data_IF_478189969565
#
_entry.id   IF_478189969565
#
_cell.length_a   1.000
_cell.length_b   1.000
_cell.length_c   1.000
_cell.angle_alpha   90.00
_cell.angle_beta   90.00
_cell.angle_gamma   90.00
#
_symmetry.space_group_name_H-M   'P 1'
#
loop_
_entity.id
_entity.type
_entity.pdbx_description
1 polymer ?
#
# COMPACT_ATOMS: atom_id res chain seq x y z
N UNK A 1 69.73 8.85 26.92
CA UNK A 1 68.69 7.62 25.80
C UNK A 1 67.39 8.39 26.92
N UNK A 2 66.22 9.26 25.91
CA UNK A 2 65.04 9.27 26.35
C UNK A 2 64.36 9.02 24.58
N UNK A 3 63.72 7.58 25.14
CA UNK A 3 62.66 7.23 24.17
C UNK A 3 61.48 8.08 24.06
N UNK A 4 61.15 8.37 23.32
CA UNK A 4 59.65 9.20 23.12
C UNK A 4 59.09 8.36 22.35
N UNK A 5 57.53 7.82 23.03
CA UNK A 5 56.37 7.01 22.51
C UNK A 5 55.80 8.11 22.23
N UNK A 6 55.46 7.91 20.57
CA UNK A 6 54.83 8.39 19.40
C UNK A 6 53.05 7.49 19.33
N UNK A 7 52.22 8.44 20.39
CA UNK A 7 51.05 7.96 19.97
C UNK A 7 50.62 8.40 18.45
N UNK A 8 50.25 6.86 17.96
CA UNK A 8 49.77 7.01 16.85
C UNK A 8 48.17 7.20 16.93
N UNK A 9 47.22 8.43 16.32
CA UNK A 9 45.65 7.94 16.65
C UNK A 9 45.36 7.67 15.49
N UNK A 10 44.96 6.25 15.56
CA UNK A 10 44.17 5.67 14.60
C UNK A 10 42.87 6.32 14.15
N UNK A 11 43.04 6.72 12.77
CA UNK A 11 41.55 7.80 12.47
C UNK A 11 40.97 6.17 11.84
N UNK A 12 39.58 5.93 12.38
CA UNK A 12 38.63 4.88 12.28
C UNK A 12 37.62 5.85 10.52
N UNK A 13 38.15 5.85 9.86
CA UNK A 13 37.40 5.88 8.76
C UNK A 13 35.91 5.32 8.57
N UNK A 14 34.74 6.48 8.52
CA UNK A 14 33.45 5.62 8.77
C UNK A 14 33.29 5.50 7.14
N UNK A 15 33.07 4.54 7.05
CA UNK A 15 32.62 3.90 5.32
C UNK A 15 31.07 4.14 5.66
N UNK A 16 30.57 5.69 4.96
CA UNK A 16 28.98 4.84 4.46
C UNK A 16 28.65 4.33 3.64
N UNK A 17 28.23 3.38 3.94
CA UNK A 17 27.62 2.11 2.59
C UNK A 17 26.61 3.23 1.95
N UNK A 18 26.78 3.81 1.17
CA UNK A 18 26.27 4.51 -0.16
C UNK A 18 25.22 2.89 -0.35
N UNK A 19 24.02 2.82 -0.13
CA UNK A 19 23.40 1.95 -0.75
C UNK A 19 22.98 2.17 -2.06
N UNK A 20 23.64 1.40 -3.53
CA UNK A 20 22.87 1.72 -4.75
C UNK A 20 21.66 2.05 -4.81
N UNK A 21 21.24 3.01 -6.03
CA UNK A 21 20.04 3.57 -6.04
C UNK A 21 19.82 2.22 -6.55
N UNK A 22 17.95 2.13 -6.08
CA UNK A 22 16.87 0.77 -6.88
C UNK A 22 17.05 1.48 -8.02
N UNK A 23 16.87 0.72 -8.71
CA UNK A 23 16.69 0.96 -10.40
C UNK A 23 14.66 0.89 -9.94
N UNK A 24 14.53 1.57 -11.26
CA UNK A 24 12.51 2.07 -11.23
C UNK A 24 12.35 0.75 -11.22
N UNK A 25 11.21 1.15 -10.62
CA UNK A 25 9.90 -0.38 -10.07
C UNK A 25 9.32 0.05 -11.88
N UNK A 26 8.84 -1.44 -12.12
CA UNK A 26 7.98 -1.75 -13.46
C UNK A 26 6.85 -1.57 -12.62
N UNK A 27 5.46 -1.21 -13.47
CA UNK A 27 4.14 -1.08 -13.30
C UNK A 27 3.63 -1.51 -14.47
N UNK A 28 2.08 -2.15 -13.93
CA UNK A 28 0.38 -2.00 -14.80
C UNK A 28 0.36 -0.81 -14.19
N UNK A 29 -0.79 -0.15 -15.72
CA UNK A 29 -1.32 0.94 -15.72
C UNK A 29 -2.70 0.85 -16.84
N UNK A 30 -3.71 1.52 -16.44
CA UNK A 30 -4.37 1.53 -17.32
C UNK A 30 -4.21 2.73 -18.41
N UNK A 31 -3.76 2.61 -19.81
CA UNK A 31 -3.39 2.87 -21.18
C UNK A 31 -4.59 4.11 -21.82
N UNK A 32 -4.95 5.40 -21.89
CA UNK A 32 -5.69 5.78 -22.44
C UNK A 32 -5.66 5.60 -24.14
N UNK A 33 -4.54 5.16 -24.81
CA UNK A 33 -4.83 5.06 -26.00
C UNK A 33 -5.54 3.68 -26.70
N UNK A 34 -4.70 2.60 -25.65
CA UNK A 34 -5.26 1.08 -26.08
C UNK A 34 -6.66 1.09 -25.31
N UNK A 35 -6.99 1.65 -24.19
CA UNK A 35 -8.18 1.52 -23.31
C UNK A 35 -8.32 0.06 -22.55
N UNK A 36 -6.44 -0.22 -22.16
CA UNK A 36 -6.38 -1.66 -21.42
C UNK A 36 -5.28 -1.43 -20.59
N UNK A 37 -5.40 -2.37 -19.69
CA UNK A 37 -3.99 -2.66 -18.82
C UNK A 37 -2.98 -2.86 -19.87
N UNK A 38 -1.64 -2.37 -19.91
CA UNK A 38 -0.79 -2.15 -20.02
C UNK A 38 0.45 -2.28 -19.35
N UNK A 39 1.93 -2.37 -19.23
CA UNK A 39 2.82 -2.90 -18.39
C UNK A 39 3.88 -1.36 -19.15
N UNK A 40 4.73 -0.62 -18.26
CA UNK A 40 5.96 0.11 -17.99
C UNK A 40 6.56 -0.22 -17.32
N UNK A 41 8.39 -0.28 -17.94
CA UNK A 41 8.86 -1.02 -17.32
C UNK A 41 9.58 0.67 -16.01
N UNK A 42 9.56 1.25 -16.29
CA UNK A 42 9.92 2.28 -15.28
C UNK A 42 8.64 3.65 -15.05
N UNK A 43 8.36 3.20 -14.00
CA UNK A 43 7.27 3.91 -13.64
C UNK A 43 7.24 4.31 -12.19
N UNK A 44 8.04 3.85 -11.55
CA UNK A 44 8.28 4.92 -9.96
C UNK A 44 9.47 4.39 -9.85
N UNK A 45 10.24 5.29 -8.53
CA UNK A 45 11.57 4.86 -8.21
C UNK A 45 11.44 5.32 -6.45
N UNK A 46 11.96 4.34 -5.47
CA UNK A 46 11.71 4.82 -4.24
C UNK A 46 12.84 5.52 -3.81
N UNK A 47 12.94 6.86 -3.34
CA UNK A 47 13.56 7.68 -3.11
C UNK A 47 13.48 8.71 -1.25
N UNK A 48 14.31 8.01 -0.33
CA UNK A 48 14.28 7.90 0.91
C UNK A 48 13.04 7.17 1.92
N UNK A 49 12.87 6.39 1.46
CA UNK A 49 11.39 5.41 1.76
C UNK A 49 9.85 5.51 1.04
N UNK A 50 10.35 6.66 0.31
CA UNK A 50 8.50 7.36 -0.39
C UNK A 50 8.78 7.10 -1.96
N UNK A 51 7.48 6.57 -2.56
CA UNK A 51 7.62 6.53 -4.20
C UNK A 51 7.71 8.00 -4.82
N UNK A 52 8.45 8.14 -6.18
CA UNK A 52 8.21 9.05 -7.05
C UNK A 52 7.86 8.15 -8.31
N UNK A 53 6.09 8.77 -8.68
CA UNK A 53 6.10 7.82 -9.88
C UNK A 53 6.72 9.20 -11.00
N UNK A 54 6.81 8.59 -12.16
CA UNK A 54 8.17 8.95 -13.05
C UNK A 54 6.63 9.88 -14.15
N UNK A 55 7.39 11.08 -14.54
CA UNK A 55 6.95 12.05 -15.86
C UNK A 55 6.34 10.83 -17.05
N UNK A 56 6.88 9.50 -17.23
CA UNK A 56 6.74 8.90 -18.75
C UNK A 56 5.44 7.95 -18.67
N UNK A 57 5.17 7.77 -17.16
CA UNK A 57 3.19 7.44 -16.71
C UNK A 57 2.53 7.88 -17.26
N UNK A 58 2.45 9.05 -16.68
CA UNK A 58 1.54 10.20 -16.58
C UNK A 58 1.10 10.65 -18.38
N UNK A 59 2.11 10.54 -19.42
CA UNK A 59 2.38 10.88 -20.69
C UNK A 59 0.98 9.43 -21.22
N UNK A 60 0.86 8.50 -20.61
CA UNK A 60 0.01 7.12 -21.11
C UNK A 60 -0.57 6.84 -20.30
N UNK A 61 -0.63 7.16 -18.84
CA UNK A 61 -2.65 6.54 -18.44
C UNK A 61 -3.59 7.22 -18.64
N UNK A 62 -4.53 6.93 -18.35
CA UNK A 62 -6.18 6.95 -18.12
C UNK A 62 -5.89 7.63 -17.19
N UNK A 63 -6.78 8.48 -16.83
CA UNK A 63 -7.43 9.21 -15.08
C UNK A 63 -8.83 9.36 -15.29
N UNK A 64 -9.40 8.62 -14.35
CA UNK A 64 -10.55 8.92 -13.94
C UNK A 64 -10.67 10.06 -13.15
N UNK A 65 -11.40 11.05 -12.64
CA UNK A 65 -11.60 11.98 -11.75
C UNK A 65 -10.30 12.13 -11.35
N UNK A 66 -9.36 12.76 -12.12
CA UNK A 66 -7.47 12.96 -12.06
C UNK A 66 -6.86 11.91 -11.11
N UNK A 67 -7.18 10.70 -10.78
CA UNK A 67 -6.28 9.69 -10.51
C UNK A 67 -6.10 8.31 -11.30
N UNK A 68 -4.83 8.18 -11.94
CA UNK A 68 -4.35 6.94 -12.66
C UNK A 68 -3.99 5.57 -12.28
N UNK A 69 -4.61 4.71 -11.98
CA UNK A 69 -4.55 3.18 -11.53
C UNK A 69 -3.24 2.84 -11.99
N UNK A 70 -2.78 2.35 -11.02
CA UNK A 70 -0.90 1.86 -11.20
C UNK A 70 -1.16 0.59 -10.44
N UNK A 71 -0.61 -0.30 -10.94
CA UNK A 71 -0.76 -1.65 -9.83
C UNK A 71 1.61 -2.00 -9.74
N UNK A 72 1.95 -2.03 -8.72
CA UNK A 72 3.44 -2.18 -8.23
C UNK A 72 3.10 -3.71 -8.40
N UNK A 73 3.20 -4.45 -8.84
CA UNK A 73 3.53 -6.05 -8.25
C UNK A 73 4.33 -6.76 -8.73
N UNK A 74 5.18 -7.91 -7.45
CA UNK A 74 6.50 -8.24 -7.67
C UNK A 74 7.81 -7.84 -7.15
N UNK A 75 8.13 -6.32 -7.42
CA UNK A 75 9.20 -5.46 -6.99
C UNK A 75 9.32 -4.97 -6.04
N UNK A 76 8.44 -4.75 -5.24
CA UNK A 76 8.17 -4.03 -4.01
C UNK A 76 9.10 -5.05 -2.39
N UNK A 77 8.96 -6.17 -2.85
CA UNK A 77 9.32 -7.38 -2.02
C UNK A 77 10.86 -6.96 -1.32
N UNK A 78 11.85 -6.42 -2.88
CA UNK A 78 12.90 -6.39 -2.34
C UNK A 78 12.96 -4.76 -1.07
N UNK A 79 12.37 -4.49 -1.03
CA UNK A 79 11.92 -3.17 -0.33
C UNK A 79 11.68 -3.16 0.86
N UNK A 80 10.61 -4.41 1.02
CA UNK A 80 10.23 -5.23 2.32
C UNK A 80 8.63 -4.19 2.17
N UNK A 81 8.08 -4.01 1.45
CA UNK A 81 6.54 -3.12 1.01
C UNK A 81 5.73 -4.39 0.21
N UNK A 82 4.59 -4.46 0.61
CA UNK A 82 3.36 -5.04 -0.01
C UNK A 82 2.99 -4.87 -1.08
N UNK A 83 2.88 -5.52 -2.15
CA UNK A 83 2.69 -5.66 -3.83
C UNK A 83 1.33 -4.79 -3.40
N UNK A 84 0.78 -3.77 -4.13
CA UNK A 84 0.23 -2.90 -4.14
C UNK A 84 -0.58 -2.25 -5.33
N UNK A 85 -1.63 -2.19 -5.67
CA UNK A 85 -2.40 -0.82 -6.56
C UNK A 85 -2.22 0.42 -5.69
N UNK A 86 -2.48 1.71 -6.66
CA UNK A 86 -2.21 2.73 -6.20
C UNK A 86 -3.67 3.64 -6.82
N UNK A 87 -4.12 4.41 -6.53
CA UNK A 87 -4.44 5.82 -7.08
C UNK A 87 -3.66 7.07 -7.07
N UNK A 88 -3.38 7.24 -8.15
CA UNK A 88 -2.04 8.53 -8.31
C UNK A 88 -2.46 9.71 -8.99
N UNK A 89 -2.23 10.63 -8.22
CA UNK A 89 -2.83 11.83 -9.08
C UNK A 89 -1.73 12.95 -9.51
N UNK A 90 -0.66 13.05 -8.32
CA UNK A 90 0.95 13.03 -9.89
C UNK A 90 2.00 12.63 -9.13
N UNK A 91 3.31 12.91 -9.28
CA UNK A 91 4.99 11.65 -9.05
C UNK A 91 4.67 12.27 -6.88
N UNK A 92 4.06 12.55 -6.16
CA UNK A 92 4.31 12.73 -5.20
C UNK A 92 3.07 12.61 -4.00
N UNK A 93 1.86 11.91 -4.81
CA UNK A 93 0.47 12.48 -4.18
C UNK A 93 0.09 11.23 -4.81
N UNK A 94 -0.28 9.82 -4.00
CA UNK A 94 -0.74 8.77 -4.37
C UNK A 94 -1.40 7.87 -3.10
N UNK A 95 -2.32 7.23 -3.22
CA UNK A 95 -3.05 6.81 -2.43
C UNK A 95 -2.77 5.09 -2.49
N UNK A 96 -1.94 4.30 -1.76
CA UNK A 96 -1.78 2.57 -2.04
C UNK A 96 -3.30 2.13 -1.76
N UNK A 97 -3.66 1.62 -1.91
CA UNK A 97 -4.87 0.38 -2.25
C UNK A 97 -4.81 -0.80 -2.13
N UNK A 98 -6.36 -1.49 -1.67
CA UNK A 98 -5.98 -3.41 -2.16
C UNK A 98 -6.16 -3.63 -3.01
N UNK A 99 -5.52 -4.20 -3.51
CA UNK A 99 -6.20 -4.96 -5.14
C UNK A 99 -7.19 -5.82 -4.72
N UNK A 100 -8.54 -5.65 -5.81
CA UNK A 100 -9.84 -5.94 -5.20
C UNK A 100 -10.47 -6.43 -6.61
N UNK A 101 -10.84 -7.40 -6.90
CA UNK A 101 -11.00 -8.14 -8.25
C UNK A 101 -10.33 -8.67 -9.35
N UNK A 102 -9.89 -7.07 -9.86
CA UNK A 102 -9.07 -7.57 -11.12
C UNK A 102 -8.44 -5.75 -11.24
N UNK A 103 -8.03 -5.10 -10.17
CA UNK A 103 -6.99 -4.24 -10.14
C UNK A 103 -7.49 -3.35 -8.87
N UNK A 104 -7.09 -1.71 -8.66
CA UNK A 104 -7.29 -1.09 -7.36
C UNK A 104 -8.85 -0.99 -6.76
N UNK A 105 -9.03 -1.09 -5.64
CA UNK A 105 -10.13 -1.34 -5.12
C UNK A 105 -10.84 -0.13 -5.44
N UNK A 106 -12.47 0.01 -5.44
CA UNK A 106 -12.76 1.25 -5.61
C UNK A 106 -13.52 1.73 -4.62
N UNK A 107 -13.72 3.11 -4.81
CA UNK A 107 -13.97 4.05 -3.97
C UNK A 107 -16.33 3.52 -3.91
N UNK A 108 -16.48 2.66 -2.58
CA UNK A 108 -17.45 2.70 -2.03
C UNK A 108 -18.13 3.94 -1.37
N UNK A 109 -19.54 4.05 -1.65
CA UNK A 109 -20.34 5.64 -0.50
C UNK A 109 -18.78 6.28 -0.25
N UNK A 110 -17.72 7.07 -1.26
CA UNK A 110 -16.86 7.64 -1.01
C UNK A 110 -15.92 7.61 0.10
N UNK A 111 -15.51 6.14 0.44
CA UNK A 111 -14.20 5.35 1.24
C UNK A 111 -13.56 4.41 0.30
N UNK A 112 -12.69 4.17 0.42
CA UNK A 112 -11.85 3.24 -0.22
C UNK A 112 -10.74 2.47 0.95
N UNK A 113 -10.70 1.31 0.98
CA UNK A 113 -9.78 0.51 1.70
C UNK A 113 -8.32 0.50 0.89
N UNK A 114 -7.27 0.94 2.22
CA UNK A 114 -6.10 0.76 2.13
C UNK A 114 -5.59 0.08 3.11
N UNK A 115 -4.61 -0.52 2.98
CA UNK A 115 -3.15 -1.29 3.95
C UNK A 115 -2.05 -0.78 3.85
N UNK A 116 -1.99 -0.56 5.91
CA UNK A 116 -0.89 0.40 6.00
C UNK A 116 -0.36 -0.65 7.07
N UNK A 117 0.69 -0.93 7.01
CA UNK A 117 1.48 -1.41 8.04
C UNK A 117 0.98 -2.56 8.43
N UNK A 118 0.27 -3.52 7.44
CA UNK A 118 -0.94 -4.46 7.16
C UNK A 118 -1.87 -4.58 8.03
N UNK A 119 -2.23 -3.62 8.37
CA UNK A 119 -3.68 -3.37 8.70
C UNK A 119 -4.49 -2.59 7.79
N UNK A 120 -6.12 -2.75 7.54
CA UNK A 120 -6.78 -2.32 6.74
C UNK A 120 -7.52 -1.09 7.66
N UNK A 121 -7.64 0.09 6.54
CA UNK A 121 -8.37 1.42 6.94
C UNK A 121 -9.18 1.94 6.15
N UNK A 122 -9.71 3.07 6.02
CA UNK A 122 -10.70 3.84 5.59
C UNK A 122 -10.21 4.82 4.93
N UNK A 123 -9.84 5.70 3.60
CA UNK A 123 -9.67 7.07 2.64
C UNK A 123 -10.40 7.39 2.12
N UNK A 124 -10.54 9.14 2.27
CA UNK A 124 -11.72 9.29 1.27
C UNK A 124 -10.69 9.46 -0.14
N UNK A 125 -11.68 10.18 -1.23
CA UNK A 125 -11.07 10.51 -2.74
C UNK A 125 -9.76 11.72 -2.41
N UNK A 126 -9.71 12.60 -1.50
CA UNK A 126 -9.19 13.35 -1.40
C UNK A 126 -7.80 13.11 -0.85
N UNK A 127 -7.84 11.41 -0.50
CA UNK A 127 -6.71 10.74 0.08
C UNK A 127 -6.29 11.23 1.97
N UNK A 128 -7.54 11.85 2.53
CA UNK A 128 -7.61 11.41 3.92
C UNK A 128 -8.01 10.40 4.42
N UNK A 129 -7.07 9.97 5.86
CA UNK A 129 -7.60 8.97 6.33
C UNK A 129 -8.63 9.51 7.20
N UNK A 130 -9.71 8.73 6.97
CA UNK A 130 -11.12 8.85 7.58
C UNK A 130 -10.86 7.86 8.76
N UNK A 131 -10.99 6.50 8.86
CA UNK A 131 -10.52 5.36 9.52
C UNK A 131 -9.34 4.81 9.62
N UNK A 132 -8.49 5.08 10.50
CA UNK A 132 -7.33 4.65 10.98
C UNK A 132 -6.78 3.20 10.47
N UNK A 133 -6.11 2.85 9.93
CA UNK A 133 -5.54 1.41 9.68
C UNK A 133 -5.25 0.54 10.56
N UNK A 134 -6.29 -0.19 11.43
CA UNK A 134 -6.09 -1.12 12.53
C UNK A 134 -6.65 -2.74 12.83
N UNK A 135 -7.67 -3.02 11.42
CA UNK A 135 -7.75 -3.94 11.20
C UNK A 135 -7.79 -5.09 10.73
N UNK A 136 -7.75 -5.84 10.89
CA UNK A 136 -6.79 -7.42 9.81
C UNK A 136 -7.43 -7.65 8.61
N UNK A 137 -9.12 -7.18 9.14
CA UNK A 137 -9.68 -7.36 7.62
C UNK A 137 -11.03 -6.29 7.79
N UNK A 138 -11.07 -6.03 6.99
CA UNK A 138 -12.49 -4.86 6.67
C UNK A 138 -13.09 -4.82 5.38
N UNK A 139 -14.23 -5.27 4.98
CA UNK A 139 -15.18 -5.35 3.76
C UNK A 139 -15.21 -3.92 3.16
N UNK A 140 -16.00 -3.65 1.94
CA UNK A 140 -16.08 -2.52 1.49
C UNK A 140 -17.54 -2.10 2.67
N UNK A 141 -17.77 -0.57 2.53
CA UNK A 141 -19.04 -0.09 3.15
C UNK A 141 -20.36 -0.28 2.25
N UNK A 142 -21.50 -0.80 2.62
CA UNK A 142 -22.53 -1.51 2.23
C UNK A 142 -23.52 -1.39 3.40
N UNK A 143 -24.63 -0.08 3.22
CA UNK A 143 -26.07 0.39 3.44
C UNK A 143 -25.24 1.54 5.12
N UNK A 144 -24.00 1.94 4.81
CA UNK A 144 -23.35 2.95 5.70
C UNK A 144 -22.81 2.34 6.42
N UNK A 145 -22.53 0.73 6.34
CA UNK A 145 -21.55 -0.14 7.51
C UNK A 145 -20.88 -0.98 6.98
N UNK A 146 -19.51 -1.18 7.54
CA UNK A 146 -18.55 -2.25 7.07
C UNK A 146 -18.45 -3.30 8.05
N UNK A 147 -18.66 -4.82 7.39
CA UNK A 147 -17.76 -5.98 8.46
C UNK A 147 -16.20 -5.31 8.95
N UNK A 148 -15.92 -5.21 9.79
CA UNK A 148 -14.30 -5.49 10.36
C UNK A 148 -14.33 -6.43 11.19
N UNK A 149 -12.87 -6.95 11.25
CA UNK A 149 -12.07 -7.37 12.16
C UNK A 149 -10.64 -7.48 12.88
N UNK A 150 -10.71 -7.56 14.08
CA UNK A 150 -9.28 -7.58 15.18
C UNK A 150 -8.84 -9.19 15.39
N UNK A 151 -7.82 -9.29 14.95
CA UNK A 151 -7.24 -10.41 15.51
C UNK A 151 -7.55 -11.72 14.89
N UNK A 152 -8.38 -11.51 13.68
CA UNK A 152 -8.69 -13.10 12.53
C UNK A 152 -7.16 -13.11 11.67
N UNK A 153 -7.13 -14.55 11.46
CA UNK A 153 -5.92 -15.13 10.77
C UNK A 153 -6.75 -15.99 9.58
N UNK A 154 -5.69 -15.99 8.30
CA UNK A 154 -5.87 -16.92 7.05
C UNK A 154 -6.00 -18.25 7.79
N UNK A 155 -6.81 -19.12 7.35
CA UNK A 155 -7.09 -20.81 7.61
C UNK A 155 -7.39 -20.79 6.44
N UNK A 156 -6.33 -22.22 5.85
CA UNK A 156 -5.99 -22.78 4.64
C UNK A 156 -6.97 -23.86 5.10
N UNK A 157 -8.22 -23.81 4.14
CA UNK A 157 -8.82 -25.33 4.16
C UNK A 157 -8.64 -26.03 2.65
N UNK A 158 -8.03 -26.83 2.16
CA UNK A 158 -7.78 -27.35 0.80
C UNK A 158 -7.27 -25.65 0.01
N UNK A 159 -7.95 -26.04 -0.74
CA UNK A 159 -7.66 -24.50 -1.95
C UNK A 159 -8.46 -23.57 -1.47
N UNK A 160 -9.01 -23.49 -0.40
CA UNK A 160 -9.57 -22.11 0.09
C UNK A 160 -9.10 -21.45 1.18
N UNK A 161 -9.37 -20.33 1.29
CA UNK A 161 -8.69 -19.46 2.93
C UNK A 161 -9.77 -18.94 2.78
N UNK A 162 -10.24 -19.34 4.12
CA UNK A 162 -11.11 -18.39 5.16
C UNK A 162 -10.28 -17.87 5.99
N UNK A 163 -11.21 -16.73 7.27
CA UNK A 163 -10.61 -16.04 7.90
C UNK A 163 -11.18 -16.68 9.31
N UNK A 164 -10.58 -16.90 10.31
CA UNK A 164 -11.03 -17.72 11.43
C UNK A 164 -10.38 -16.88 12.77
N UNK A 165 -11.01 -17.06 13.77
CA UNK A 165 -10.61 -16.62 14.86
C UNK A 165 -11.37 -15.05 14.73
N UNK A 166 -10.60 -13.99 16.16
CA UNK A 166 -10.81 -12.77 15.64
C UNK A 166 -12.13 -12.03 16.58
N UNK A 167 -12.37 -10.77 17.08
CA UNK A 167 -13.50 -9.76 17.01
C UNK A 167 -13.87 -9.38 15.43
N UNK A 168 -15.38 -9.99 15.58
CA UNK A 168 -15.87 -9.31 14.15
C UNK A 168 -16.98 -8.25 14.59
N UNK A 169 -17.15 -7.16 13.97
CA UNK A 169 -18.11 -6.58 14.13
C UNK A 169 -18.46 -5.39 12.96
N UNK A 170 -19.42 -4.80 13.06
CA UNK A 170 -19.92 -3.99 11.89
C UNK A 170 -19.42 -2.38 12.56
N UNK A 171 -18.92 -1.47 11.74
CA UNK A 171 -18.32 -0.29 11.88
C UNK A 171 -19.37 0.74 11.03
N UNK A 172 -19.77 2.15 11.61
CA UNK A 172 -20.19 2.91 10.53
C UNK A 172 -19.08 3.73 9.47
N UNK A 173 -19.33 4.68 9.42
CA UNK A 173 -18.65 5.43 8.29
C UNK A 173 -17.67 6.42 9.38
N UNK A 174 -17.91 6.66 10.77
CA UNK A 174 -17.14 6.97 11.49
C UNK A 174 -15.69 6.70 11.62
N UNK A 175 -16.06 4.96 11.84
CA UNK A 175 -15.32 4.00 12.49
C UNK A 175 -16.13 3.49 14.14
N UNK A 176 -17.02 4.24 14.38
CA UNK A 176 -17.38 3.95 15.83
C UNK A 176 -18.56 2.24 14.81
N UNK A 177 -18.47 1.61 16.55
CA UNK A 177 -18.84 0.19 16.29
C UNK A 177 -20.18 0.22 16.28
N UNK A 178 -21.02 -0.43 15.63
CA UNK A 178 -22.41 0.20 15.78
C UNK A 178 -23.36 -1.55 16.15
N UNK A 179 -22.74 -2.69 15.87
CA UNK A 179 -23.41 -4.04 16.11
C UNK A 179 -22.35 -4.97 16.18
N UNK A 180 -22.50 -6.09 17.37
CA UNK A 180 -21.63 -7.17 17.05
C UNK A 180 -22.50 -8.51 16.61
N UNK A 181 -21.52 -9.37 16.12
CA UNK A 181 -21.68 -10.31 15.57
C UNK A 181 -21.03 -11.70 16.02
N UNK A 182 -21.81 -12.67 16.05
CA UNK A 182 -21.54 -14.35 17.20
C UNK A 182 -20.33 -14.06 16.89
N UNK A 183 -19.95 -14.60 15.14
CA UNK A 183 -19.00 -15.37 14.53
C UNK A 183 -18.88 -14.46 13.24
N UNK A 184 -17.79 -14.82 12.75
CA UNK A 184 -17.46 -13.92 11.23
C UNK A 184 -17.97 -15.32 10.04
N UNK A 185 -18.35 -14.39 8.68
CA UNK A 185 -19.14 -15.25 8.37
C UNK A 185 -18.16 -15.82 6.89
N UNK A 186 -17.44 -15.82 7.80
CA UNK A 186 -16.01 -16.22 6.75
C UNK A 186 -14.75 -18.06 7.36
#
# INVERSE_FOLDING_TARGET
MVFRIMTGALLMAAFAVHAAPNPPYACSYWDKQSDSVQTLDECAVLKDGKLEFLPALFAKTHDVDGMSWVGLHNYTRGAGEQDADYYVRSAHEYLPVMHFDNGPDWFVEGLVRSTQNGKVGYWDDSFHNRIAARYDYASQFDGGKALVCIGCKPQREGEHISLSGGEWYYIDKSGQRVSEIKSGPF
#
